data_IF_961304698036
#
_entry.id   IF_961304698036
#
_cell.length_a   1.000
_cell.length_b   1.000
_cell.length_c   1.000
_cell.angle_alpha   90.00
_cell.angle_beta   90.00
_cell.angle_gamma   90.00
#
_symmetry.space_group_name_H-M   'P 1'
#
loop_
_entity.id
_entity.type
_entity.pdbx_description
1 polymer ?
#
# COMPACT_ATOMS: atom_id res chain seq x y z
N UNK A 1 -76.15 -8.90 41.87
CA UNK A 1 -76.91 -7.38 41.78
C UNK A 1 -76.31 -5.93 41.64
N UNK A 2 -76.71 -4.92 40.84
CA UNK A 2 -76.01 -3.93 40.70
C UNK A 2 -74.52 -3.55 40.47
N UNK A 3 -74.28 -3.00 39.46
CA UNK A 3 -74.36 -2.37 39.00
C UNK A 3 -73.90 -0.56 39.38
N UNK A 4 -73.28 0.33 37.77
CA UNK A 4 -73.57 1.72 38.21
C UNK A 4 -73.30 2.53 39.22
N UNK A 5 -72.66 3.77 39.12
CA UNK A 5 -71.87 4.33 37.62
C UNK A 5 -70.87 5.12 38.86
N UNK A 6 -70.09 6.40 38.38
CA UNK A 6 -69.42 7.26 37.63
C UNK A 6 -68.83 7.83 37.44
N UNK A 7 -67.48 9.12 36.87
CA UNK A 7 -67.25 8.61 35.43
C UNK A 7 -66.18 9.26 34.89
N UNK A 8 -65.47 9.57 33.61
CA UNK A 8 -64.47 10.32 33.13
C UNK A 8 -63.63 10.66 33.76
N UNK A 9 -62.03 10.17 33.31
CA UNK A 9 -61.08 11.52 32.34
C UNK A 9 -59.88 10.51 31.91
N UNK A 10 -60.34 10.13 30.37
CA UNK A 10 -59.83 10.47 29.39
C UNK A 10 -58.47 10.39 29.13
N UNK A 11 -57.96 10.33 28.05
CA UNK A 11 -56.61 10.00 27.67
C UNK A 11 -55.39 11.05 27.77
N UNK A 12 -54.44 10.34 27.93
CA UNK A 12 -53.17 10.99 27.28
C UNK A 12 -51.80 10.80 28.14
N UNK A 13 -51.21 9.45 27.41
CA UNK A 13 -49.50 9.40 27.66
C UNK A 13 -49.31 7.86 27.04
N UNK A 14 -49.40 7.39 25.91
CA UNK A 14 -48.97 6.07 25.16
C UNK A 14 -47.89 6.48 24.41
N UNK A 15 -47.54 8.02 24.57
CA UNK A 15 -46.07 8.61 23.19
C UNK A 15 -44.77 8.58 24.01
N UNK A 16 -44.59 8.32 25.04
CA UNK A 16 -43.67 8.93 25.94
C UNK A 16 -43.17 7.74 26.61
N UNK A 17 -42.65 6.72 25.96
CA UNK A 17 -41.43 5.89 26.71
C UNK A 17 -40.65 5.09 25.47
N UNK A 18 -40.98 5.21 23.65
CA UNK A 18 -40.88 3.64 23.11
C UNK A 18 -39.33 4.67 22.59
N UNK A 19 -38.35 5.57 22.86
CA UNK A 19 -37.88 6.12 22.16
C UNK A 19 -36.06 6.31 22.54
N UNK A 20 -35.75 5.56 23.51
CA UNK A 20 -34.01 5.98 23.84
C UNK A 20 -33.99 3.97 24.33
N UNK A 21 -34.05 3.28 22.97
CA UNK A 21 -33.12 2.24 22.66
C UNK A 21 -32.87 1.79 21.14
N UNK A 22 -32.66 3.31 20.57
CA UNK A 22 -32.22 3.22 19.33
C UNK A 22 -31.19 3.77 18.98
N UNK A 23 -30.45 4.87 20.15
CA UNK A 23 -29.42 5.47 19.72
C UNK A 23 -28.04 5.34 20.23
N UNK A 24 -27.67 3.45 20.32
CA UNK A 24 -26.45 2.74 20.46
C UNK A 24 -26.30 2.34 19.49
N UNK A 25 -27.20 1.61 18.62
CA UNK A 25 -26.69 1.22 17.03
C UNK A 25 -25.59 2.69 16.65
N UNK A 26 -24.59 3.18 17.51
CA UNK A 26 -23.23 3.65 16.48
C UNK A 26 -22.56 2.57 15.42
N UNK A 27 -22.90 2.76 14.48
CA UNK A 27 -21.79 2.36 13.46
C UNK A 27 -20.24 2.69 13.25
N UNK A 28 -19.68 2.19 14.28
CA UNK A 28 -18.60 1.67 14.65
C UNK A 28 -18.03 1.43 13.34
N UNK A 29 -18.48 2.56 12.37
CA UNK A 29 -17.16 1.99 11.00
C UNK A 29 -15.95 2.12 11.26
N UNK A 30 -15.51 1.03 11.83
CA UNK A 30 -13.88 0.68 11.85
C UNK A 30 -13.36 1.06 10.43
N UNK A 31 -12.20 1.72 10.78
CA UNK A 31 -11.59 2.06 9.36
C UNK A 31 -10.45 1.05 9.42
N UNK A 32 -11.17 -0.30 9.43
CA UNK A 32 -10.20 -1.52 9.52
C UNK A 32 -9.81 -1.59 7.98
N UNK A 33 -8.46 -1.50 8.40
CA UNK A 33 -7.16 -1.79 7.58
C UNK A 33 -7.12 -2.92 6.96
N UNK A 34 -7.51 -2.63 5.95
CA UNK A 34 -7.22 -4.41 4.64
C UNK A 34 -6.21 -4.74 4.95
N UNK A 35 -6.21 -6.04 5.08
CA UNK A 35 -4.39 -6.79 4.82
C UNK A 35 -4.40 -7.62 4.12
N UNK A 36 -4.06 -7.68 3.32
CA UNK A 36 -3.65 -8.41 2.02
C UNK A 36 -2.22 -8.97 2.45
N UNK A 37 -2.36 -10.42 2.40
CA UNK A 37 -0.46 -11.12 2.66
C UNK A 37 -0.61 -12.33 1.67
N UNK A 38 0.81 -12.31 1.88
CA UNK A 38 1.61 -13.22 0.49
C UNK A 38 2.44 -14.43 0.83
N UNK A 39 2.69 -15.12 0.04
CA UNK A 39 3.82 -16.05 -0.16
C UNK A 39 4.57 -15.46 -1.57
N UNK A 40 6.05 -15.26 -1.31
CA UNK A 40 6.82 -14.98 -2.02
C UNK A 40 7.65 -15.89 -2.73
N UNK A 41 7.49 -16.47 -3.46
CA UNK A 41 8.57 -17.33 -4.29
C UNK A 41 9.22 -16.55 -5.29
N UNK A 42 10.46 -17.48 -5.43
CA UNK A 42 11.35 -16.91 -6.46
C UNK A 42 11.91 -18.66 -7.16
N UNK A 43 12.40 -18.15 -8.54
CA UNK A 43 12.79 -19.22 -9.80
C UNK A 43 14.27 -18.31 -10.62
N UNK A 44 15.26 -18.99 -9.93
CA UNK A 44 16.33 -18.73 -10.68
C UNK A 44 17.59 -19.70 -10.44
N UNK A 45 18.98 -18.95 -9.96
CA UNK A 45 20.27 -19.89 -9.72
C UNK A 45 20.39 -20.38 -8.30
N UNK A 46 19.71 -19.19 -7.89
CA UNK A 46 19.71 -19.89 -6.40
C UNK A 46 18.51 -20.55 -6.15
N UNK A 47 17.60 -21.26 -6.75
CA UNK A 47 16.50 -22.41 -6.32
C UNK A 47 16.79 -24.06 -7.46
N UNK A 48 17.54 -23.42 -8.16
CA UNK A 48 17.88 -24.64 -8.99
C UNK A 48 16.99 -24.40 -10.46
N UNK A 49 16.64 -23.30 -10.71
CA UNK A 49 15.42 -23.22 -11.34
C UNK A 49 14.24 -23.78 -10.98
N UNK A 50 13.79 -23.92 -9.85
CA UNK A 50 12.29 -24.41 -9.45
C UNK A 50 11.84 -23.27 -9.10
N UNK A 51 10.56 -23.28 -8.72
CA UNK A 51 9.60 -22.37 -8.06
C UNK A 51 9.98 -22.68 -6.12
N UNK A 52 10.20 -21.62 -5.20
CA UNK A 52 11.05 -21.61 -4.12
C UNK A 52 10.68 -21.06 -3.15
N UNK A 53 9.51 -20.83 -2.24
CA UNK A 53 9.39 -20.09 -1.06
C UNK A 53 10.31 -19.67 -0.25
N UNK A 54 10.78 -18.11 -0.54
CA UNK A 54 11.79 -17.25 -0.13
C UNK A 54 11.38 -16.40 0.98
N UNK A 55 10.40 -16.03 0.59
CA UNK A 55 10.17 -14.93 2.18
C UNK A 55 8.10 -14.20 1.90
N UNK A 56 8.11 -14.16 3.31
CA UNK A 56 6.19 -13.77 3.44
C UNK A 56 6.40 -11.60 3.37
N UNK A 57 5.42 -11.78 2.17
CA UNK A 57 5.34 -10.23 2.26
C UNK A 57 3.45 -9.83 2.90
N UNK A 58 3.15 -8.91 2.93
CA UNK A 58 2.03 -8.25 3.03
C UNK A 58 1.84 -6.75 3.19
N UNK A 59 0.63 -6.32 2.36
CA UNK A 59 0.22 -5.07 1.84
C UNK A 59 -1.05 -4.67 2.91
N UNK A 60 -0.91 -3.59 3.90
CA UNK A 60 -2.13 -2.99 4.62
C UNK A 60 -2.39 -1.73 4.11
N UNK A 61 -3.82 -1.86 3.89
CA UNK A 61 -3.89 -0.34 3.14
C UNK A 61 -5.79 0.34 4.45
N UNK A 62 -5.56 1.34 4.68
CA UNK A 62 -6.48 2.49 5.50
C UNK A 62 -6.52 3.47 5.35
N UNK A 63 -7.34 4.40 5.24
CA UNK A 63 -7.89 5.43 5.83
C UNK A 63 -7.42 6.45 6.09
N UNK A 64 -6.24 7.61 6.31
CA UNK A 64 -5.78 8.35 6.94
C UNK A 64 -7.08 9.54 7.56
N UNK A 65 -6.99 10.06 8.67
CA UNK A 65 -8.41 11.32 8.66
C UNK A 65 -7.21 12.98 8.48
N UNK A 66 -5.85 13.17 8.41
CA UNK A 66 -5.53 14.02 8.46
C UNK A 66 -3.99 13.91 7.53
N UNK A 67 -3.62 14.56 6.67
CA UNK A 67 -2.56 14.42 5.47
C UNK A 67 -2.01 15.52 5.13
N UNK A 68 -1.26 16.11 4.48
CA UNK A 68 -0.98 17.28 3.97
C UNK A 68 -1.73 17.88 3.08
N UNK A 69 -2.22 18.77 3.19
CA UNK A 69 -2.93 20.11 2.77
C UNK A 69 -4.34 19.67 3.52
N UNK A 70 -4.12 19.01 4.55
CA UNK A 70 -5.76 19.54 5.42
C UNK A 70 -6.87 18.44 5.05
N UNK A 71 -6.69 17.29 4.75
CA UNK A 71 -7.83 17.01 4.40
C UNK A 71 -7.58 14.62 4.33
N UNK A 72 -7.55 14.14 4.67
CA UNK A 72 -8.21 12.42 4.40
C UNK A 72 -7.26 11.86 3.20
N UNK A 73 -6.57 11.36 3.29
CA UNK A 73 -5.71 10.46 2.45
C UNK A 73 -6.02 8.78 2.72
N UNK A 74 -5.14 8.13 1.88
CA UNK A 74 -4.92 6.76 1.87
C UNK A 74 -3.14 6.31 2.26
N UNK A 75 -2.97 5.84 3.22
CA UNK A 75 -1.67 5.18 3.60
C UNK A 75 -1.82 3.59 3.34
N UNK A 76 -0.66 3.28 2.30
CA UNK A 76 -0.92 1.50 2.02
C UNK A 76 1.16 1.60 2.34
N UNK A 77 0.70 0.53 3.26
CA UNK A 77 2.22 0.14 4.15
C UNK A 77 2.17 -1.49 3.14
N UNK A 78 3.06 -1.76 2.25
CA UNK A 78 3.89 -3.09 1.72
C UNK A 78 5.02 -3.04 2.59
N UNK A 79 5.33 -4.96 3.33
CA UNK A 79 6.42 -5.61 4.24
C UNK A 79 6.89 -6.76 3.28
N UNK A 80 8.11 -6.72 3.48
CA UNK A 80 8.45 -8.16 3.26
C UNK A 80 9.77 -8.76 4.01
N UNK A 81 10.10 -10.03 4.58
CA UNK A 81 10.60 -10.86 5.10
C UNK A 81 11.02 -12.25 4.83
N UNK A 82 12.31 -12.27 4.45
CA UNK A 82 12.68 -13.52 4.88
C UNK A 82 12.98 -15.01 6.27
N UNK A 83 12.85 -14.12 7.24
CA UNK A 83 13.00 -14.59 8.49
C UNK A 83 12.56 -15.68 8.58
N UNK A 84 11.51 -16.60 8.13
CA UNK A 84 10.76 -17.34 8.31
C UNK A 84 11.65 -19.06 7.36
N UNK A 85 12.32 -18.52 6.40
CA UNK A 85 12.80 -18.67 5.11
C UNK A 85 14.35 -19.29 5.39
N UNK A 86 14.80 -20.64 5.40
CA UNK A 86 15.99 -20.57 6.34
C UNK A 86 16.85 -20.69 5.40
N UNK A 87 16.52 -20.93 4.15
CA UNK A 87 17.73 -21.25 2.80
C UNK A 87 17.81 -19.49 2.46
N UNK A 88 16.87 -18.63 2.39
CA UNK A 88 17.34 -17.18 1.82
C UNK A 88 17.22 -16.85 2.83
N UNK A 89 17.35 -16.75 4.40
CA UNK A 89 17.60 -16.02 5.20
C UNK A 89 19.11 -16.03 5.72
N UNK A 90 19.76 -17.36 5.37
CA UNK A 90 21.15 -18.03 5.39
C UNK A 90 22.17 -16.89 4.38
N UNK A 91 21.61 -16.72 3.13
CA UNK A 91 21.90 -16.21 2.23
C UNK A 91 22.23 -14.58 2.23
N UNK A 92 20.54 -14.11 2.37
CA UNK A 92 20.56 -12.67 2.36
C UNK A 92 19.12 -12.33 3.53
N UNK A 93 19.30 -11.98 4.05
CA UNK A 93 18.70 -11.41 5.52
C UNK A 93 17.77 -10.20 4.69
N UNK A 94 16.75 -10.47 3.99
CA UNK A 94 15.30 -9.80 3.16
C UNK A 94 14.63 -8.99 4.03
N UNK A 95 14.87 -7.75 4.48
CA UNK A 95 13.84 -7.08 5.28
C UNK A 95 13.37 -5.37 4.76
N UNK A 96 12.24 -5.47 3.86
CA UNK A 96 11.99 -4.56 3.37
C UNK A 96 10.36 -3.80 3.88
N UNK A 97 10.59 -2.61 3.59
CA UNK A 97 9.20 -1.64 4.35
C UNK A 97 9.17 -0.60 2.86
N UNK A 98 7.61 -0.24 2.60
CA UNK A 98 8.01 0.43 1.87
C UNK A 98 6.35 0.99 2.40
N UNK A 99 6.14 2.38 2.15
CA UNK A 99 4.83 2.93 3.05
C UNK A 99 4.55 4.59 1.91
N UNK A 100 3.29 4.36 1.43
CA UNK A 100 3.05 5.38 0.50
C UNK A 100 1.77 6.25 1.54
N UNK A 101 1.62 7.29 0.92
CA UNK A 101 0.78 8.15 1.41
C UNK A 101 0.13 8.91 -0.03
N UNK A 102 -1.68 9.07 -0.34
CA UNK A 102 -1.56 8.84 -1.68
C UNK A 102 -3.11 9.83 -1.85
N UNK A 103 -3.73 10.34 -2.81
CA UNK A 103 -5.12 10.25 -2.79
C UNK A 103 -5.31 9.41 -4.07
N UNK A 104 -6.69 9.63 -4.69
CA UNK A 104 -7.57 8.67 -5.47
C UNK A 104 -7.85 9.77 -6.44
N UNK A 105 -8.46 10.71 -5.97
CA UNK A 105 -8.97 12.15 -6.55
C UNK A 105 -8.96 13.17 -6.23
N UNK A 106 -7.95 13.58 -7.30
CA UNK A 106 -7.14 13.52 -7.98
C UNK A 106 -6.28 11.95 -7.44
N UNK A 107 -5.84 11.24 -8.65
CA UNK A 107 -4.84 10.20 -8.37
C UNK A 107 -3.22 10.86 -8.20
N UNK A 108 -2.48 10.94 -6.83
CA UNK A 108 -0.96 11.71 -6.43
C UNK A 108 -0.66 10.82 -5.11
N UNK A 109 0.35 11.15 -5.55
CA UNK A 109 1.15 10.48 -4.14
C UNK A 109 1.59 11.44 -3.31
N UNK A 110 1.64 11.84 -1.92
CA UNK A 110 1.81 13.04 -0.99
C UNK A 110 3.32 12.84 -0.72
N UNK A 111 3.46 11.45 -0.07
CA UNK A 111 4.55 10.88 0.09
C UNK A 111 5.30 9.52 0.16
N UNK A 112 6.43 8.71 0.41
CA UNK A 112 6.74 7.80 0.27
C UNK A 112 7.84 7.47 1.43
N UNK A 113 7.89 6.48 1.95
CA UNK A 113 9.30 6.02 2.86
C UNK A 113 10.12 4.51 2.40
N UNK A 114 10.68 4.62 1.82
CA UNK A 114 11.52 3.35 2.09
C UNK A 114 13.12 2.72 2.97
N UNK A 115 12.59 1.70 3.22
CA UNK A 115 13.31 0.86 4.77
C UNK A 115 13.86 -0.40 3.50
N UNK A 116 15.43 -0.72 3.57
CA UNK A 116 16.12 -1.85 3.13
C UNK A 116 16.98 -2.49 3.57
N UNK A 117 17.49 -3.69 4.55
CA UNK A 117 18.60 -3.53 5.02
C UNK A 117 19.21 -4.69 4.03
N UNK A 118 20.32 -4.17 4.15
CA UNK A 118 22.06 -4.65 3.29
C UNK A 118 22.95 -5.33 3.93
N UNK A 119 22.63 -6.68 3.75
CA UNK A 119 23.40 -7.77 4.45
C UNK A 119 24.65 -7.34 5.45
N UNK A 120 24.00 -6.55 6.68
CA UNK A 120 25.09 -6.85 8.22
C UNK A 120 24.41 -7.70 8.68
N UNK A 121 24.90 -8.70 9.54
CA UNK A 121 24.77 -9.58 10.53
C UNK A 121 24.64 -8.37 11.97
N UNK A 122 26.11 -7.77 11.99
CA UNK A 122 25.98 -6.52 13.30
C UNK A 122 25.05 -5.37 13.40
N UNK A 123 23.89 -5.59 14.24
CA UNK A 123 22.89 -4.91 14.98
C UNK A 123 23.08 -3.83 14.71
N UNK A 124 23.31 -3.04 13.81
CA UNK A 124 23.59 -1.24 13.62
C UNK A 124 22.07 -1.10 13.48
N UNK A 125 21.78 0.14 14.24
CA UNK A 125 20.28 0.84 14.23
C UNK A 125 19.83 1.47 13.06
N UNK A 126 20.91 1.89 12.18
CA UNK A 126 21.11 1.82 10.72
C UNK A 126 21.65 1.36 9.71
N UNK A 127 21.68 -0.02 9.81
CA UNK A 127 21.73 -1.14 8.76
C UNK A 127 21.11 -1.02 7.18
N UNK A 128 20.06 -0.32 7.18
CA UNK A 128 19.19 -0.24 6.70
C UNK A 128 19.53 0.97 5.20
N UNK A 129 19.55 0.68 4.01
CA UNK A 129 18.84 1.91 3.10
C UNK A 129 17.80 2.91 4.08
N UNK A 130 17.65 3.94 4.52
CA UNK A 130 15.89 4.75 4.85
C UNK A 130 16.25 5.98 3.79
N UNK A 131 15.14 6.15 3.45
CA UNK A 131 15.24 7.40 2.53
C UNK A 131 13.62 7.71 2.31
N UNK A 132 12.79 9.18 2.55
CA UNK A 132 11.39 9.63 2.06
C UNK A 132 11.66 10.41 1.36
N UNK A 133 10.70 10.21 0.18
CA UNK A 133 10.54 11.01 -0.65
C UNK A 133 9.18 12.15 -0.27
N UNK A 134 8.80 13.35 -0.56
CA UNK A 134 7.86 13.83 0.06
C UNK A 134 7.50 15.06 -1.34
N UNK A 135 6.13 15.07 -1.86
CA UNK A 135 5.90 15.78 -3.17
C UNK A 135 4.62 16.93 -2.78
N UNK A 136 5.61 18.02 -1.88
CA UNK A 136 4.53 19.04 -1.54
C UNK A 136 3.51 19.44 -2.79
N UNK A 137 2.41 20.11 -2.59
CA UNK A 137 1.07 20.44 -2.52
C UNK A 137 0.78 19.33 -3.92
N UNK A 138 0.97 18.62 -3.94
CA UNK A 138 1.13 17.54 -5.03
C UNK A 138 1.53 17.67 -6.58
N UNK A 139 2.81 19.07 -6.33
CA UNK A 139 3.47 19.92 -7.61
C UNK A 139 4.25 19.08 -8.64
N UNK A 140 5.30 19.93 -9.02
CA UNK A 140 5.90 19.28 -9.94
C UNK A 140 7.33 19.10 -9.97
N UNK A 141 7.18 18.74 -7.72
CA UNK A 141 8.79 18.85 -6.85
C UNK A 141 8.65 17.37 -6.08
N UNK A 142 9.63 16.67 -6.48
CA UNK A 142 9.97 15.56 -5.32
C UNK A 142 11.40 16.21 -4.50
N UNK A 143 11.46 16.08 -3.22
CA UNK A 143 11.88 16.01 -2.02
C UNK A 143 12.53 14.93 -1.87
N UNK A 144 13.48 14.79 -2.05
CA UNK A 144 14.15 12.95 -1.43
C UNK A 144 15.25 13.10 -0.37
N UNK A 145 14.87 12.96 0.77
CA UNK A 145 15.38 12.83 1.71
C UNK A 145 16.53 11.23 2.05
N UNK A 146 17.63 11.17 2.36
CA UNK A 146 18.15 10.56 2.83
C UNK A 146 18.80 10.20 4.11
N UNK A 147 17.92 9.24 4.55
CA UNK A 147 17.57 9.38 6.46
C UNK A 147 19.36 8.29 6.87
N UNK A 148 19.55 9.04 8.19
CA UNK A 148 20.85 8.42 8.83
C UNK A 148 20.72 8.78 10.72
N UNK A 149 21.27 8.38 11.20
CA UNK A 149 21.52 8.61 12.30
C UNK A 149 22.24 10.33 13.18
N UNK A 150 22.67 10.70 12.02
CA UNK A 150 24.09 11.95 12.30
C UNK A 150 23.68 12.64 10.85
N UNK A 151 23.47 14.00 10.81
CA UNK A 151 22.91 15.01 9.95
C UNK A 151 21.81 16.35 10.24
N UNK A 152 21.27 16.63 9.76
CA UNK A 152 20.11 17.78 10.14
C UNK A 152 18.76 17.03 10.34
N UNK A 153 18.10 17.83 11.16
CA UNK A 153 16.68 17.54 11.76
C UNK A 153 15.66 17.10 10.51
N UNK A 154 15.15 16.28 10.49
CA UNK A 154 13.62 15.71 9.71
C UNK A 154 12.72 17.40 9.18
N UNK A 155 12.59 18.02 8.61
CA UNK A 155 11.26 19.14 8.71
C UNK A 155 10.37 18.22 9.11
N UNK A 156 9.53 19.48 9.92
CA UNK A 156 8.23 19.02 10.19
C UNK A 156 7.50 18.34 9.71
N UNK A 157 7.16 19.02 8.39
CA UNK A 157 6.49 18.94 7.35
C UNK A 157 6.42 17.11 6.34
N UNK A 158 7.72 16.86 6.74
CA UNK A 158 7.80 15.21 6.42
C UNK A 158 8.03 14.42 7.64
N UNK A 159 8.29 15.04 8.67
CA UNK A 159 7.83 13.94 10.00
C UNK A 159 6.84 13.18 10.11
N UNK A 160 5.51 13.80 9.69
CA UNK A 160 4.36 13.49 9.58
C UNK A 160 4.53 11.72 8.83
N UNK A 161 5.18 11.99 7.65
CA UNK A 161 5.49 10.56 6.87
C UNK A 161 5.82 9.65 7.16
N UNK A 162 7.10 9.54 8.42
CA UNK A 162 7.99 8.78 8.70
C UNK A 162 7.18 7.55 9.86
N UNK A 163 7.52 6.33 9.76
CA UNK A 163 7.38 5.07 10.56
C UNK A 163 8.22 5.57 12.01
N UNK A 164 7.38 5.58 13.07
CA UNK A 164 8.09 5.86 14.28
C UNK A 164 8.16 3.75 14.88
N UNK A 165 7.63 2.91 14.26
CA UNK A 165 7.85 1.70 14.65
C UNK A 165 9.04 0.84 15.07
N UNK A 166 10.28 1.76 14.25
CA UNK A 166 11.30 0.99 14.51
C UNK A 166 12.57 2.21 15.73
N UNK A 167 12.18 3.56 15.54
CA UNK A 167 12.79 4.80 16.16
C UNK A 167 11.74 6.21 16.63
N UNK A 168 11.52 6.53 17.20
CA UNK A 168 11.07 7.80 17.37
C UNK A 168 12.15 9.00 16.35
N UNK A 169 10.86 9.57 15.61
CA UNK A 169 11.36 10.32 14.89
C UNK A 169 12.44 11.70 15.01
N UNK A 170 12.35 11.92 16.33
CA UNK A 170 13.35 13.01 16.43
C UNK A 170 14.81 12.62 16.63
N UNK A 171 15.12 11.22 16.92
CA UNK A 171 16.15 10.62 16.82
C UNK A 171 16.67 10.09 15.21
N UNK A 172 15.84 10.50 14.22
CA UNK A 172 16.09 10.31 12.66
C UNK A 172 16.57 11.94 12.28
N UNK A 173 17.68 11.70 10.87
CA UNK A 173 18.63 12.85 10.40
C UNK A 173 18.50 12.85 8.84
N UNK A 174 18.72 13.95 8.43
CA UNK A 174 18.67 14.16 7.21
C UNK A 174 20.14 14.20 6.48
N UNK A 175 20.60 13.13 6.04
CA UNK A 175 22.04 13.15 5.97
C UNK A 175 22.46 13.77 4.56
N UNK A 176 21.46 13.96 3.15
CA UNK A 176 21.49 14.79 1.92
C UNK A 176 20.05 14.56 1.60
N UNK A 177 19.71 16.35 0.74
CA UNK A 177 18.51 16.18 0.24
C UNK A 177 18.92 16.52 -1.35
N UNK A 178 17.69 15.58 -1.98
CA UNK A 178 17.81 15.97 -3.68
C UNK A 178 16.46 16.70 -3.79
N UNK A 179 16.64 17.50 -4.72
CA UNK A 179 15.25 18.24 -5.44
C UNK A 179 15.10 17.74 -6.84
N UNK A 180 14.09 17.13 -7.52
CA UNK A 180 14.07 16.66 -8.77
C UNK A 180 12.19 17.11 -9.10
N UNK A 181 12.62 17.25 -10.36
CA UNK A 181 11.41 17.84 -11.27
C UNK A 181 10.82 16.31 -11.23
N UNK A 182 9.62 16.62 -11.39
CA UNK A 182 8.23 15.33 -11.56
C UNK A 182 7.19 16.19 -12.25
N UNK A 183 6.24 15.04 -13.26
CA UNK A 183 5.14 15.54 -13.59
C UNK A 183 4.10 15.73 -12.31
N UNK A 184 3.07 16.72 -12.96
CA UNK A 184 1.58 17.09 -11.81
C UNK A 184 1.09 15.85 -11.60
N UNK A 185 0.84 15.44 -10.54
CA UNK A 185 -0.05 14.42 -9.87
C UNK A 185 0.91 12.82 -10.05
N UNK A 186 2.19 13.14 -10.27
CA UNK A 186 2.89 11.57 -10.16
C UNK A 186 2.79 10.64 -9.04
N UNK A 187 2.29 9.22 -8.93
CA UNK A 187 1.92 8.57 -8.11
C UNK A 187 3.18 7.45 -8.51
N UNK A 188 3.46 6.97 -6.57
CA UNK A 188 4.46 6.04 -6.63
C UNK A 188 4.00 4.33 -7.12
N UNK A 189 4.61 3.68 -7.05
CA UNK A 189 3.99 1.96 -7.76
C UNK A 189 3.17 1.52 -6.23
N UNK A 190 2.90 1.82 -5.12
CA UNK A 190 1.25 1.02 -4.33
C UNK A 190 0.32 2.70 -4.30
N UNK A 191 1.02 3.61 -4.92
CA UNK A 191 -0.68 4.31 -5.05
C UNK A 191 -0.96 4.35 -6.86
N UNK A 192 0.10 3.33 -7.61
CA UNK A 192 -0.46 3.10 -8.66
C UNK A 192 -1.20 1.75 -8.65
N UNK A 193 -0.94 0.67 -7.87
CA UNK A 193 -1.69 -0.49 -7.82
C UNK A 193 -2.86 -0.04 -6.91
N UNK A 194 -3.24 1.07 -6.38
CA UNK A 194 -4.67 1.07 -5.65
C UNK A 194 -5.61 2.05 -6.58
N UNK A 195 -4.64 3.07 -7.38
CA UNK A 195 -5.52 3.45 -8.58
C UNK A 195 -6.11 2.32 -9.27
N UNK A 196 -5.00 1.27 -9.97
CA UNK A 196 -5.57 0.03 -10.67
C UNK A 196 -6.65 -0.68 -9.85
N UNK A 197 -6.72 -0.44 -8.65
CA UNK A 197 -8.29 -1.20 -7.96
C UNK A 197 -9.11 -0.14 -7.99
N UNK A 198 -9.27 1.18 -7.95
CA UNK A 198 -10.48 1.89 -8.26
C UNK A 198 -10.58 2.20 -9.81
N UNK A 199 -10.51 1.01 -10.69
CA UNK A 199 -10.76 1.50 -11.73
C UNK A 199 -11.68 0.36 -12.60
N UNK A 200 -12.69 0.34 -12.94
CA UNK A 200 -13.31 -0.68 -13.86
C UNK A 200 -12.76 -0.69 -14.75
N UNK A 201 -12.21 -2.66 -14.74
CA UNK A 201 -11.23 -3.13 -15.70
C UNK A 201 -11.82 -3.90 -16.32
N UNK A 202 -11.36 -4.12 -17.84
CA UNK A 202 -12.21 -4.50 -19.02
C UNK A 202 -10.83 -5.22 -19.37
N UNK A 203 -11.18 -6.12 -20.50
CA UNK A 203 -10.33 -6.29 -22.04
C UNK A 203 -9.85 -5.08 -22.59
N UNK A 204 -8.49 -5.60 -22.74
CA UNK A 204 -8.14 -3.89 -23.37
C UNK A 204 -8.30 -2.48 -22.99
N UNK A 205 -7.97 -2.87 -21.59
CA UNK A 205 -8.29 -1.46 -20.42
C UNK A 205 -6.99 -0.98 -21.04
N UNK A 206 -6.46 0.34 -21.27
CA UNK A 206 -4.78 0.85 -21.33
C UNK A 206 -5.06 2.42 -21.16
N UNK A 207 -3.84 2.83 -19.89
CA UNK A 207 -3.88 3.72 -19.95
C UNK A 207 -2.35 4.07 -19.27
N UNK A 208 -1.74 5.44 -19.35
CA UNK A 208 -0.81 6.30 -18.97
C UNK A 208 -0.85 6.80 -17.64
N UNK A 209 0.23 6.48 -16.63
CA UNK A 209 0.27 7.51 -15.32
C UNK A 209 1.55 8.50 -15.24
N UNK A 210 1.90 9.36 -14.96
CA UNK A 210 2.58 10.15 -14.47
C UNK A 210 3.57 9.29 -12.88
N UNK A 211 4.65 9.20 -12.90
CA UNK A 211 5.25 8.22 -12.05
C UNK A 211 6.32 8.89 -11.67
N UNK A 212 6.91 8.17 -10.02
CA UNK A 212 8.23 8.69 -9.47
C UNK A 212 9.03 7.77 -8.52
N UNK A 213 10.10 7.50 -8.98
CA UNK A 213 10.78 6.55 -8.03
C UNK A 213 11.32 7.21 -6.72
N UNK A 214 10.88 8.41 -7.03
CA UNK A 214 11.53 9.48 -5.81
C UNK A 214 12.62 9.91 -5.37
N UNK A 215 14.20 9.68 -6.99
CA UNK A 215 14.85 10.31 -7.49
C UNK A 215 14.76 10.89 -9.01
N UNK A 216 13.91 9.99 -9.95
CA UNK A 216 13.54 10.32 -10.66
C UNK A 216 11.77 10.29 -11.26
N UNK A 217 12.15 10.94 -12.43
CA UNK A 217 10.59 11.07 -12.88
C UNK A 217 10.36 9.33 -13.77
N UNK A 218 9.33 9.29 -14.18
CA UNK A 218 8.96 7.87 -14.75
C UNK A 218 7.65 8.04 -15.76
N UNK A 219 7.23 7.13 -16.30
CA UNK A 219 5.51 6.83 -16.83
C UNK A 219 5.43 5.54 -16.36
N UNK A 220 4.16 4.89 -16.23
CA UNK A 220 3.83 3.37 -15.90
C UNK A 220 2.96 3.39 -16.88
N UNK A 221 2.55 2.56 -18.05
CA UNK A 221 1.78 2.38 -18.97
C UNK A 221 1.39 0.59 -18.12
N UNK A 222 0.36 0.43 -18.47
CA UNK A 222 -0.88 -0.27 -17.73
C UNK A 222 -1.74 -0.59 -18.99
N UNK A 223 -1.67 -1.87 -19.22
CA UNK A 223 -2.42 -2.51 -20.50
C UNK A 223 -3.25 -4.04 -19.82
N UNK A 224 -4.39 -4.03 -19.82
CA UNK A 224 -5.13 -6.01 -19.38
C UNK A 224 -4.71 -6.38 -20.58
N UNK A 225 -4.27 -7.50 -20.49
CA UNK A 225 -3.50 -8.26 -21.39
C UNK A 225 -4.47 -9.34 -21.61
N UNK A 226 -5.06 -10.21 -20.57
CA UNK A 226 -5.67 -11.51 -20.13
C UNK A 226 -6.79 -11.07 -19.75
N UNK A 227 -7.51 -12.58 -19.49
CA UNK A 227 -8.37 -12.86 -18.49
C UNK A 227 -7.81 -14.07 -18.06
N UNK A 228 -7.38 -14.42 -17.07
CA UNK A 228 -6.73 -15.78 -16.49
C UNK A 228 -7.74 -16.41 -15.16
N UNK A 229 -7.38 -17.76 -14.55
CA UNK A 229 -7.98 -18.38 -13.54
C UNK A 229 -7.13 -18.87 -12.45
N UNK A 230 -6.95 -18.59 -11.31
CA UNK A 230 -5.68 -18.33 -10.57
C UNK A 230 -6.29 -18.70 -9.24
N UNK A 231 -5.29 -20.05 -8.87
CA UNK A 231 -6.15 -20.40 -7.61
C UNK A 231 -4.66 -20.23 -6.71
N UNK A 232 -5.42 -19.39 -5.44
CA UNK A 232 -4.86 -18.87 -4.37
C UNK A 232 -5.93 -18.69 -2.88
N UNK A 233 -5.14 -18.29 -1.98
CA UNK A 233 -5.90 -18.78 -0.72
C UNK A 233 -6.68 -20.18 -0.55
N UNK A 234 -6.90 -21.25 -0.78
CA UNK A 234 -7.99 -21.83 -0.95
C UNK A 234 -8.82 -21.75 -2.26
N UNK A 235 -9.11 -20.54 -2.47
CA UNK A 235 -9.88 -20.31 -3.97
C UNK A 235 -9.69 -20.14 -5.06
N UNK A 236 -10.72 -20.66 -6.16
CA UNK A 236 -10.03 -19.99 -7.46
C UNK A 236 -10.71 -18.99 -7.67
N UNK A 237 -10.26 -17.99 -8.33
CA UNK A 237 -10.07 -15.99 -8.33
C UNK A 237 -10.05 -16.41 -10.09
N UNK A 238 -11.49 -15.81 -10.78
CA UNK A 238 -11.48 -15.39 -11.92
C UNK A 238 -10.63 -13.72 -11.60
N UNK A 239 -9.54 -13.38 -13.10
CA UNK A 239 -8.83 -12.31 -12.41
C UNK A 239 -8.23 -11.46 -14.17
N UNK A 240 -8.34 -10.59 -14.17
CA UNK A 240 -7.77 -9.43 -15.07
C UNK A 240 -6.28 -9.35 -14.67
N UNK A 241 -5.34 -10.10 -15.78
CA UNK A 241 -3.99 -9.88 -16.16
C UNK A 241 -3.72 -8.32 -17.16
N UNK A 242 -2.72 -8.05 -16.03
CA UNK A 242 -1.99 -6.58 -16.01
C UNK A 242 -0.93 -7.05 -16.54
N UNK A 243 -0.50 -6.29 -17.39
CA UNK A 243 0.85 -5.61 -17.15
C UNK A 243 1.18 -4.15 -17.12
N UNK A 244 2.34 -4.13 -16.61
CA UNK A 244 2.48 -2.68 -16.00
C UNK A 244 4.07 -2.48 -16.48
N UNK A 245 4.40 -1.63 -17.42
CA UNK A 245 5.56 -1.00 -17.88
C UNK A 245 5.91 0.46 -17.01
N UNK A 246 6.56 0.34 -16.36
CA UNK A 246 7.69 1.09 -15.55
C UNK A 246 8.97 1.91 -16.58
N UNK A 247 8.40 2.59 -17.06
CA UNK A 247 9.52 3.72 -18.12
C UNK A 247 9.98 4.57 -17.58
N UNK A 248 11.61 4.77 -17.06
CA UNK A 248 12.89 5.69 -16.46
C UNK A 248 13.31 6.34 -17.69
N UNK A 249 13.39 7.15 -18.16
CA UNK A 249 14.09 8.01 -19.42
C UNK A 249 15.68 7.98 -20.13
N UNK A 250 15.39 6.25 -20.49
CA UNK A 250 16.70 6.40 -21.08
C UNK A 250 17.10 4.95 -20.85
N UNK A 251 16.40 4.06 -19.80
CA UNK A 251 17.03 3.03 -19.35
C UNK A 251 15.96 1.93 -20.04
N UNK A 252 16.22 0.64 -20.00
CA UNK A 252 15.57 -0.59 -20.13
C UNK A 252 14.00 -0.38 -19.13
N UNK A 253 12.86 -1.23 -19.55
CA UNK A 253 11.40 -1.22 -19.83
C UNK A 253 11.48 -2.10 -18.73
N UNK A 254 11.09 -2.30 -17.19
CA UNK A 254 10.92 -2.90 -16.42
C UNK A 254 9.45 -3.72 -16.30
N UNK A 255 8.90 -4.66 -16.76
CA UNK A 255 7.72 -4.90 -17.44
C UNK A 255 7.22 -6.31 -16.40
N UNK A 256 6.26 -5.75 -14.93
CA UNK A 256 5.64 -6.22 -14.19
C UNK A 256 4.65 -7.11 -14.28
N UNK A 257 4.06 -7.85 -13.82
CA UNK A 257 2.44 -8.51 -14.17
C UNK A 257 1.68 -8.73 -13.06
N UNK A 258 0.58 -8.27 -13.10
CA UNK A 258 -0.16 -8.32 -11.81
C UNK A 258 -2.10 -8.97 -12.03
N UNK A 259 -1.98 -9.71 -11.34
CA UNK A 259 -3.61 -10.45 -11.49
C UNK A 259 -4.43 -9.86 -10.71
N UNK A 260 -5.78 -8.83 -11.03
CA UNK A 260 -6.25 -8.19 -9.92
C UNK A 260 -7.97 -9.29 -9.77
N UNK A 261 -8.38 -9.18 -9.20
CA UNK A 261 -9.71 -9.90 -9.07
C UNK A 261 -10.67 -9.56 -10.03
N UNK A 262 -11.60 -10.53 -10.74
CA UNK A 262 -12.70 -9.53 -11.38
C UNK A 262 -13.78 -9.49 -10.71
N UNK A 263 -13.74 -8.74 -9.46
CA UNK A 263 -15.10 -8.28 -8.65
C UNK A 263 -14.57 -6.69 -8.29
N UNK A 264 -15.18 -6.39 -7.53
CA UNK A 264 -15.56 -4.79 -6.98
C UNK A 264 -14.76 -4.08 -6.39
N UNK A 265 -13.22 -5.14 -5.55
CA UNK A 265 -12.39 -5.06 -5.24
C UNK A 265 -10.96 -5.07 -5.74
N UNK A 266 -10.85 -5.54 -6.94
CA UNK A 266 -10.02 -5.35 -7.68
C UNK A 266 -8.54 -6.05 -7.08
N UNK A 267 -8.45 -7.08 -6.16
CA UNK A 267 -7.60 -7.65 -5.07
C UNK A 267 -6.42 -7.98 -5.77
N UNK A 268 -5.17 -7.83 -5.70
CA UNK A 268 -4.20 -8.49 -6.50
C UNK A 268 -3.78 -9.70 -5.58
N UNK A 269 -4.31 -10.80 -6.66
CA UNK A 269 -4.15 -12.16 -6.18
C UNK A 269 -2.79 -12.86 -6.51
N UNK A 270 -2.25 -12.25 -7.42
CA UNK A 270 -0.68 -12.76 -7.88
C UNK A 270 -0.11 -11.28 -8.41
N UNK A 271 1.46 -11.28 -7.80
CA UNK A 271 1.99 -10.43 -8.84
C UNK A 271 3.35 -10.90 -9.43
N UNK A 272 3.96 -10.93 -10.51
CA UNK A 272 4.89 -11.63 -10.74
C UNK A 272 6.00 -10.57 -11.26
N UNK A 273 7.26 -10.44 -11.50
CA UNK A 273 7.98 -9.69 -11.74
C UNK A 273 9.53 -10.60 -12.11
N UNK A 274 9.68 -10.56 -13.68
CA UNK A 274 10.68 -11.03 -14.10
C UNK A 274 12.29 -10.12 -14.41
N UNK A 275 12.98 -10.87 -14.31
CA UNK A 275 14.71 -10.05 -14.73
C UNK A 275 15.51 -11.30 -15.16
N UNK A 276 16.60 -10.50 -15.85
CA UNK A 276 17.53 -11.92 -16.51
C UNK A 276 18.14 -12.75 -15.48
N UNK A 277 18.13 -12.17 -14.40
CA UNK A 277 18.55 -13.39 -13.24
C UNK A 277 17.60 -14.02 -12.34
N UNK A 278 16.19 -14.55 -13.25
CA UNK A 278 15.23 -15.09 -12.43
C UNK A 278 14.00 -14.41 -12.36
N UNK A 279 12.81 -15.01 -11.92
CA UNK A 279 11.54 -14.46 -12.06
C UNK A 279 11.34 -14.50 -10.37
N UNK A 280 10.36 -13.54 -9.66
CA UNK A 280 10.02 -13.32 -8.53
C UNK A 280 8.45 -13.66 -8.54
N UNK A 281 7.22 -13.85 -8.11
CA UNK A 281 6.18 -14.08 -7.55
C UNK A 281 5.83 -14.21 -5.92
N UNK A 282 4.78 -13.18 -6.14
CA UNK A 282 3.87 -12.93 -4.78
C UNK A 282 2.29 -13.79 -5.14
N UNK A 283 2.00 -14.51 -4.47
CA UNK A 283 0.72 -15.19 -4.29
C UNK A 283 -0.12 -15.14 -2.83
N UNK A 284 -1.29 -14.46 -3.12
CA UNK A 284 -2.46 -14.52 -1.86
C UNK A 284 -2.19 -15.35 -1.31
N UNK A 285 -2.35 -15.14 0.45
CA UNK A 285 -2.21 -16.06 1.22
C UNK A 285 -3.68 -15.97 2.00
N UNK A 286 -4.15 -14.65 2.60
CA UNK A 286 -4.72 -14.05 2.86
C UNK A 286 -5.50 -12.42 2.51
N UNK A 287 -6.27 -12.17 2.71
CA UNK A 287 -7.11 -11.32 2.61
C UNK A 287 -8.77 -10.81 2.74
#
# INVERSE_FOLDING_TARGET
MSCISNICLLEFNVFLKLSIIITLLLPLSLNAAERLDYLVEYKGILSGYSWTDVSSASIETRKVADCSDGGSCMMSRATMSSKGYAVLEAIFKVRFHYRSFYQLKPARTLAFEMREKKYSDKYQPYGYKHSLAVIPDGGTRVDFYKLKSKGEPLPASAKQFIATDHKSADKIRVKKVKHKSVAKYSIDRLALLQRMRSVPLKKGYAASFPGTNGKDQLEFRVVVIAAEEINAAGKRWKTWKIRVDELEKGDDTVSLFAWLSRDNRNIPVKIELKSSFGSARFILKSS
#
